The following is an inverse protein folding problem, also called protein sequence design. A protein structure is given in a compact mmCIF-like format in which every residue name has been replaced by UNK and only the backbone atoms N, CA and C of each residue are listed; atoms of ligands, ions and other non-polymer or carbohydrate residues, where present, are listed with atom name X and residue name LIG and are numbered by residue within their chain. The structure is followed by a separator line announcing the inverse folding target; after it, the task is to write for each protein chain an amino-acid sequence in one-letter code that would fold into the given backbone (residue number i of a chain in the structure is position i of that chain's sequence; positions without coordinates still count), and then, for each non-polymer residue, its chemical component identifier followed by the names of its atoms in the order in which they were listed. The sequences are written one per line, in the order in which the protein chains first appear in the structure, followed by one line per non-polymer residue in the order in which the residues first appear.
data_IF_282390180574
#
_entry.id   IF_282390180574
#
_cell.length_a   1.000
_cell.length_b   1.000
_cell.length_c   1.000
_cell.angle_alpha   90.00
_cell.angle_beta   90.00
_cell.angle_gamma   90.00
#
_symmetry.space_group_name_H-M   'P 1'
#
loop_
_entity.id
_entity.type
_entity.pdbx_description
1 polymer ?
#
# COMPACT_ATOMS: atom_id res chain seq x y z
N UNK A 1 55.74 -43.79 -44.87
CA UNK A 1 55.03 -42.67 -44.58
C UNK A 1 54.09 -43.26 -43.22
N UNK A 2 54.57 -42.61 -41.91
CA UNK A 2 53.45 -42.84 -40.59
C UNK A 2 52.51 -41.32 -40.50
N UNK A 3 51.56 -41.58 -41.23
CA UNK A 3 50.61 -40.08 -40.59
C UNK A 3 50.42 -40.33 -39.13
N UNK A 4 50.54 -38.80 -38.66
CA UNK A 4 49.94 -38.75 -37.24
C UNK A 4 48.87 -38.01 -37.47
N UNK A 5 47.76 -38.64 -36.86
CA UNK A 5 46.11 -37.64 -36.93
C UNK A 5 46.25 -37.11 -35.31
N UNK A 6 46.06 -35.71 -35.21
CA UNK A 6 46.28 -34.75 -34.01
C UNK A 6 44.84 -34.44 -33.79
N UNK A 7 44.02 -35.20 -33.11
CA UNK A 7 42.75 -34.69 -32.63
C UNK A 7 42.50 -33.41 -31.64
N UNK A 8 41.78 -32.53 -32.23
CA UNK A 8 41.57 -31.41 -30.95
C UNK A 8 40.78 -31.64 -29.97
N UNK A 9 40.90 -31.25 -28.61
CA UNK A 9 40.00 -31.72 -27.55
C UNK A 9 39.60 -30.14 -27.61
N UNK A 10 38.60 -30.18 -27.85
CA UNK A 10 37.24 -28.86 -27.38
C UNK A 10 37.03 -28.80 -25.84
N UNK A 11 37.62 -27.50 -25.03
CA UNK A 11 37.06 -27.28 -23.87
C UNK A 11 35.83 -26.59 -23.57
N UNK A 12 35.06 -27.34 -23.55
CA UNK A 12 33.53 -27.04 -23.06
C UNK A 12 33.79 -25.69 -22.06
N UNK A 13 33.72 -24.44 -22.29
CA UNK A 13 33.72 -23.89 -20.74
C UNK A 13 32.19 -23.86 -20.45
N UNK A 14 31.75 -24.63 -19.45
CA UNK A 14 30.30 -24.37 -18.74
C UNK A 14 30.43 -23.27 -18.11
N UNK A 15 29.50 -22.20 -18.41
CA UNK A 15 29.60 -20.47 -17.52
C UNK A 15 28.44 -20.89 -16.49
N UNK A 16 28.66 -20.84 -15.48
CA UNK A 16 27.62 -20.94 -14.00
C UNK A 16 26.69 -20.06 -14.21
N UNK A 17 25.62 -20.24 -14.12
CA UNK A 17 24.80 -19.18 -14.46
C UNK A 17 24.50 -18.35 -12.76
N UNK A 18 25.19 -16.71 -12.87
CA UNK A 18 25.29 -15.63 -11.71
C UNK A 18 24.26 -16.16 -10.95
N UNK A 19 24.40 -16.14 -9.60
CA UNK A 19 23.42 -16.28 -8.76
C UNK A 19 22.48 -14.95 -9.19
N UNK A 20 21.58 -15.12 -9.56
CA UNK A 20 20.59 -14.14 -9.58
C UNK A 20 20.54 -13.42 -8.08
N UNK A 21 21.27 -12.40 -7.43
CA UNK A 21 20.45 -11.50 -6.41
C UNK A 21 19.49 -11.03 -6.53
N UNK A 22 18.60 -12.07 -5.82
CA UNK A 22 17.24 -11.35 -5.59
C UNK A 22 17.05 -9.97 -5.17
N UNK A 23 17.04 -8.90 -6.05
CA UNK A 23 16.74 -7.61 -5.54
C UNK A 23 16.16 -7.44 -4.53
N UNK A 24 16.72 -7.04 -3.50
CA UNK A 24 16.39 -6.85 -1.63
C UNK A 24 15.29 -5.71 -2.21
N UNK A 25 13.94 -6.06 -2.40
CA UNK A 25 12.86 -4.79 -2.57
C UNK A 25 12.74 -4.43 -0.83
N UNK A 26 13.62 -2.96 -0.87
CA UNK A 26 13.35 -2.37 -0.12
C UNK A 26 11.48 -1.88 0.26
N UNK A 27 11.40 -2.23 1.62
CA UNK A 27 9.87 -1.94 2.05
C UNK A 27 9.70 -0.87 2.86
N UNK A 28 8.43 0.30 2.09
CA UNK A 28 8.41 1.54 2.57
C UNK A 28 7.10 0.92 3.73
N UNK A 29 7.20 1.42 4.70
CA UNK A 29 5.93 1.07 5.74
C UNK A 29 5.01 2.48 5.99
N UNK A 30 3.85 2.14 6.22
CA UNK A 30 2.92 3.72 6.81
C UNK A 30 3.74 4.45 7.73
N UNK A 31 3.94 5.82 6.92
CA UNK A 31 4.07 7.07 8.04
C UNK A 31 3.17 7.28 9.45
N UNK A 32 1.89 7.13 9.03
CA UNK A 32 0.58 7.55 9.58
C UNK A 32 -0.38 6.66 9.58
N UNK A 33 -1.48 5.95 10.26
CA UNK A 33 -2.89 5.65 9.66
C UNK A 33 -4.08 6.35 10.74
N UNK A 34 -4.84 6.86 9.94
CA UNK A 34 -5.74 7.14 10.52
C UNK A 34 -7.31 6.39 9.77
N UNK A 35 -8.20 6.50 11.13
CA UNK A 35 -9.41 6.25 11.09
C UNK A 35 -10.31 7.28 10.72
N UNK A 36 -11.04 7.42 9.83
CA UNK A 36 -11.97 8.39 9.21
C UNK A 36 -13.89 8.22 9.83
N UNK A 37 -14.50 9.03 10.24
CA UNK A 37 -15.53 8.47 10.33
C UNK A 37 -16.01 9.81 9.56
N UNK A 38 -17.06 8.16 8.32
CA UNK A 38 -17.66 9.58 7.39
C UNK A 38 -18.92 10.12 7.36
N UNK A 39 -19.77 10.01 8.71
CA UNK A 39 -20.64 11.27 9.05
C UNK A 39 -20.43 12.62 9.64
N UNK A 40 -19.29 12.35 10.63
CA UNK A 40 -18.65 13.36 11.86
C UNK A 40 -17.94 13.86 10.76
N UNK A 41 -17.02 13.08 9.84
CA UNK A 41 -15.72 13.61 9.42
C UNK A 41 -14.56 13.91 10.47
N UNK A 42 -15.06 12.98 11.48
CA UNK A 42 -13.53 13.11 12.87
C UNK A 42 -12.39 12.05 12.30
N UNK A 43 -11.56 12.40 12.59
CA UNK A 43 -10.46 11.63 12.61
C UNK A 43 -9.42 11.03 13.76
N UNK A 44 -9.17 9.97 13.77
CA UNK A 44 -8.49 9.33 14.66
C UNK A 44 -7.11 8.53 14.03
N UNK A 45 -5.99 9.17 14.64
CA UNK A 45 -4.30 8.77 14.52
C UNK A 45 -4.29 7.44 15.18
N UNK A 46 -3.92 6.44 14.70
CA UNK A 46 -3.06 5.26 14.91
C UNK A 46 -4.03 4.45 16.24
N UNK A 47 -5.79 4.15 15.75
CA UNK A 47 -6.14 3.48 16.43
C UNK A 47 -5.68 1.82 16.62
N UNK A 48 -4.82 1.51 17.25
CA UNK A 48 -4.91 0.27 17.27
C UNK A 48 -5.62 -0.71 17.82
N UNK A 49 -5.81 -1.81 17.45
CA UNK A 49 -6.52 -2.58 17.98
C UNK A 49 -7.79 -2.70 17.65
N UNK A 50 -8.55 -1.10 16.54
CA UNK A 50 -9.93 -1.39 16.45
C UNK A 50 -9.95 -1.61 14.83
N UNK A 51 -11.38 -1.75 14.53
CA UNK A 51 -12.12 -2.00 13.20
C UNK A 51 -11.40 -0.57 12.64
N UNK A 52 -10.81 -0.34 11.23
CA UNK A 52 -9.91 0.55 10.43
C UNK A 52 -10.82 0.92 9.09
N UNK A 53 -12.03 0.17 8.59
CA UNK A 53 -12.95 0.30 7.41
C UNK A 53 -13.93 -0.70 8.49
N UNK A 54 -15.07 0.20 8.02
CA UNK A 54 -16.51 -0.03 8.44
C UNK A 54 -17.53 0.45 7.55
N UNK A 55 -18.44 -0.75 6.61
CA UNK A 55 -19.08 -0.52 5.89
C UNK A 55 -20.87 -0.95 6.63
N UNK A 56 -21.83 -0.87 6.93
CA UNK A 56 -22.09 -1.64 7.46
C UNK A 56 -24.13 -0.67 7.17
N UNK A 57 -24.26 0.28 6.62
CA UNK A 57 -25.22 0.80 6.59
C UNK A 57 -26.28 1.52 7.47
N UNK A 58 -25.23 1.87 8.74
CA UNK A 58 -25.52 2.38 10.01
C UNK A 58 -24.14 4.05 10.10
N UNK A 59 -25.14 5.08 9.29
CA UNK A 59 -24.06 6.48 8.86
C UNK A 59 -23.41 6.72 10.18
N UNK A 60 -23.38 6.31 11.34
CA UNK A 60 -22.88 6.61 12.87
C UNK A 60 -21.60 5.75 12.93
N UNK A 61 -21.47 4.20 12.52
CA UNK A 61 -20.34 3.20 12.70
C UNK A 61 -19.05 3.28 11.51
N UNK A 62 -20.25 4.02 10.28
CA UNK A 62 -18.62 3.96 8.88
C UNK A 62 -17.54 4.41 9.08
N UNK A 63 -16.64 4.10 8.72
CA UNK A 63 -15.36 4.78 8.78
C UNK A 63 -14.54 3.92 7.64
N UNK A 64 -13.19 4.84 7.32
CA UNK A 64 -12.42 4.58 5.90
C UNK A 64 -11.18 4.83 6.89
N UNK A 65 -10.15 4.33 5.93
CA UNK A 65 -9.10 4.48 6.80
C UNK A 65 -8.13 5.26 5.27
N UNK A 66 -7.32 5.91 6.16
CA UNK A 66 -6.16 7.02 5.19
C UNK A 66 -5.17 6.52 5.66
N UNK A 67 -4.08 6.14 5.07
CA UNK A 67 -2.93 5.06 5.41
C UNK A 67 -1.70 6.64 4.61
N UNK A 68 -0.88 7.04 5.16
CA UNK A 68 0.35 7.97 4.58
C UNK A 68 1.54 7.48 4.62
N UNK A 69 2.58 7.64 3.51
CA UNK A 69 3.71 7.13 3.60
C UNK A 69 4.72 8.16 2.97
N UNK A 70 5.77 8.40 3.75
CA UNK A 70 6.69 9.29 3.33
C UNK A 70 7.60 8.21 2.11
N UNK A 71 8.19 8.85 1.29
CA UNK A 71 9.25 8.45 0.30
C UNK A 71 10.75 9.26 0.18
N UNK A 72 11.32 8.84 0.18
CA UNK A 72 12.74 9.18 0.32
C UNK A 72 13.44 9.67 -0.88
N UNK A 73 14.36 10.48 -1.32
CA UNK A 73 14.48 11.00 -2.46
C UNK A 73 15.34 9.91 -3.56
N UNK A 74 15.80 8.61 -1.92
CA UNK A 74 16.43 7.20 -2.61
C UNK A 74 15.67 6.54 -3.71
N UNK A 75 14.43 6.62 -3.33
CA UNK A 75 13.32 5.95 -4.98
C UNK A 75 13.20 6.70 -6.13
N UNK A 76 14.31 7.80 -6.39
CA UNK A 76 14.06 8.40 -7.48
C UNK A 76 14.41 7.62 -8.87
N UNK A 77 13.55 7.47 -9.57
CA UNK A 77 13.81 6.58 -10.90
C UNK A 77 13.13 5.37 -10.96
N UNK A 78 12.61 4.85 -9.20
CA UNK A 78 12.27 3.67 -8.89
C UNK A 78 10.48 3.34 -9.61
N UNK A 79 10.52 1.89 -9.08
CA UNK A 79 9.16 1.76 -9.67
C UNK A 79 8.71 1.19 -8.57
N UNK A 80 7.41 1.70 -7.60
CA UNK A 80 6.95 1.50 -6.51
C UNK A 80 5.64 0.61 -6.63
N UNK A 81 5.19 -0.52 -6.01
CA UNK A 81 4.36 -1.39 -6.22
C UNK A 81 3.39 -1.20 -4.70
N UNK A 82 1.88 -0.81 -4.81
CA UNK A 82 1.28 -0.75 -3.25
C UNK A 82 0.77 -2.52 -3.54
N UNK A 83 1.55 -2.66 -2.17
CA UNK A 83 0.42 -4.00 -1.48
C UNK A 83 -0.02 -3.96 -0.29
N UNK A 84 -1.09 -4.68 -0.05
CA UNK A 84 -1.83 -4.91 1.05
C UNK A 84 -1.83 -6.12 1.37
N UNK A 85 -1.32 -6.56 2.78
CA UNK A 85 -1.55 -8.09 3.02
C UNK A 85 -2.42 -7.80 4.93
N UNK A 86 -3.30 -8.94 4.90
CA UNK A 86 -3.45 -9.64 6.22
C UNK A 86 -2.89 -10.61 6.75
N UNK A 87 -3.08 -10.91 7.92
CA UNK A 87 -2.69 -12.22 8.61
C UNK A 87 -3.92 -12.48 9.50
N UNK A 88 -3.46 -14.17 9.58
CA UNK A 88 -4.69 -14.86 10.56
C UNK A 88 -5.59 -13.81 11.56
N UNK A 89 -4.71 -13.13 12.42
CA UNK A 89 -4.95 -12.37 13.34
C UNK A 89 -5.99 -10.96 13.31
N UNK A 90 -5.90 -11.01 11.64
CA UNK A 90 -6.15 -9.22 11.45
C UNK A 90 -8.14 -9.61 11.41
N UNK A 91 -8.87 -8.65 10.73
CA UNK A 91 -9.93 -8.45 10.59
C UNK A 91 -10.25 -8.76 9.11
N UNK A 92 -11.36 -9.08 8.11
CA UNK A 92 -11.93 -9.11 6.82
C UNK A 92 -12.75 -9.59 6.79
N UNK A 93 -13.62 -8.88 6.82
CA UNK A 93 -15.45 -10.14 6.76
C UNK A 93 -15.91 -9.35 5.85
N UNK A 94 -17.25 -10.25 5.48
CA UNK A 94 -17.94 -9.73 4.94
C UNK A 94 -17.88 -9.78 3.00
N UNK A 95 -17.76 -8.90 2.33
CA UNK A 95 -17.03 -8.69 0.95
C UNK A 95 -15.97 -8.45 0.72
N UNK A 96 -15.31 -8.27 1.89
CA UNK A 96 -13.68 -7.82 2.01
C UNK A 96 -13.14 -7.36 0.47
N UNK A 97 -14.12 -6.67 0.02
CA UNK A 97 -14.03 -5.55 -0.91
C UNK A 97 -13.33 -4.02 -0.65
N UNK A 98 -12.25 -3.48 -0.95
CA UNK A 98 -12.36 -2.41 -0.84
C UNK A 98 -11.82 -1.30 -1.70
N UNK A 99 -12.87 -0.02 -2.07
CA UNK A 99 -12.04 0.81 -3.08
C UNK A 99 -10.82 1.71 -2.34
N UNK A 100 -9.46 1.60 -3.40
CA UNK A 100 -8.21 2.02 -3.35
C UNK A 100 -8.65 4.14 -3.96
N UNK A 101 -8.41 5.05 -3.21
CA UNK A 101 -8.35 6.21 -3.11
C UNK A 101 -7.14 6.89 -3.15
N UNK A 102 -7.04 7.90 -3.80
CA UNK A 102 -5.30 8.70 -3.99
C UNK A 102 -5.83 9.92 -2.57
N UNK A 103 -5.24 10.40 -1.97
CA UNK A 103 -5.59 11.27 -1.14
C UNK A 103 -4.36 12.37 -1.38
N UNK A 104 -4.74 13.43 -1.84
CA UNK A 104 -4.31 14.41 -2.48
C UNK A 104 -3.04 15.15 -1.64
N UNK A 105 -3.86 15.67 -0.09
CA UNK A 105 -3.66 16.28 0.82
C UNK A 105 -3.58 15.62 1.95
N UNK A 106 -2.79 14.49 2.08
CA UNK A 106 -2.94 13.70 3.31
C UNK A 106 -2.49 14.03 4.63
N UNK A 107 -3.58 14.24 5.93
CA UNK A 107 -2.84 14.71 7.42
C UNK A 107 -1.60 14.23 7.37
N UNK A 108 -1.35 15.14 7.92
CA UNK A 108 0.15 15.09 8.68
C UNK A 108 0.20 14.84 10.45
N UNK A 109 1.15 13.91 10.88
CA UNK A 109 1.32 13.55 12.10
C UNK A 109 1.26 15.07 12.68
N UNK A 110 0.37 15.36 14.30
CA UNK A 110 0.52 16.75 14.45
C UNK A 110 2.21 16.79 15.11
N UNK A 111 2.80 17.53 14.59
CA UNK A 111 4.33 18.39 14.98
C UNK A 111 3.78 19.38 15.88
N UNK A 112 3.11 20.00 15.27
CA UNK A 112 2.26 21.51 15.72
C UNK A 112 1.15 21.79 14.73
N UNK A 113 -0.13 21.95 15.17
CA UNK A 113 -1.57 22.40 14.94
C UNK A 113 -1.53 23.63 15.31
N UNK A 114 -1.17 24.56 13.87
CA UNK A 114 -2.15 25.87 14.56
C UNK A 114 -3.62 26.08 14.20
N UNK A 115 -4.61 27.14 14.73
CA UNK A 115 -6.08 27.05 14.10
C UNK A 115 -6.48 27.52 12.72
N UNK A 116 -5.19 27.59 12.19
CA UNK A 116 -5.44 28.03 10.75
C UNK A 116 -5.18 25.94 9.92
N UNK A 117 -4.50 25.52 9.90
CA UNK A 117 -4.13 24.10 10.13
C UNK A 117 -5.24 23.43 10.96
N UNK A 118 -6.09 23.62 11.73
CA UNK A 118 -7.60 23.20 12.08
C UNK A 118 -8.87 23.90 10.84
N UNK A 119 -8.47 24.81 10.51
CA UNK A 119 -9.45 25.39 9.43
C UNK A 119 -9.00 24.52 8.34
N UNK A 120 -7.75 24.04 7.80
CA UNK A 120 -8.00 23.44 6.61
C UNK A 120 -7.97 22.17 6.65
N UNK A 121 -7.53 21.08 7.28
CA UNK A 121 -8.11 20.15 8.33
C UNK A 121 -9.58 19.74 8.24
N UNK A 122 -10.41 20.81 8.18
CA UNK A 122 -11.63 20.74 8.40
C UNK A 122 -12.58 21.30 6.77
N UNK A 123 -11.71 21.83 6.17
CA UNK A 123 -12.60 22.70 5.18
C UNK A 123 -11.86 22.11 3.86
N UNK A 124 -10.33 21.10 3.38
CA UNK A 124 -10.22 20.18 2.18
C UNK A 124 -9.71 18.90 2.11
N UNK A 125 -10.63 18.18 2.17
CA UNK A 125 -10.01 16.37 2.31
C UNK A 125 -10.57 15.98 1.39
N UNK A 126 -10.94 15.31 0.26
CA UNK A 126 -11.52 14.85 -0.77
C UNK A 126 -11.00 13.68 -1.08
N UNK A 127 -11.62 13.01 -0.98
CA UNK A 127 -10.78 11.95 -2.01
C UNK A 127 -10.10 12.07 -3.27
N UNK A 128 -9.11 11.83 -3.69
CA UNK A 128 -8.90 12.70 -5.28
C UNK A 128 -8.87 11.44 -6.81
N UNK A 129 -8.31 10.80 -6.61
CA UNK A 129 -8.56 9.37 -7.89
C UNK A 129 -8.64 8.38 -7.40
N UNK A 130 -9.61 7.41 -8.24
CA UNK A 130 -9.83 6.19 -7.60
C UNK A 130 -8.93 5.32 -8.48
N UNK A 131 -8.08 5.15 -7.52
CA UNK A 131 -6.63 4.14 -8.00
C UNK A 131 -7.24 2.59 -8.57
N UNK A 132 -8.33 2.10 -7.99
CA UNK A 132 -8.80 0.58 -8.59
C UNK A 132 -9.64 0.26 -6.76
N UNK A 133 -9.51 -0.91 -7.14
CA UNK A 133 -10.39 -1.88 -6.02
C UNK A 133 -9.57 -3.09 -5.84
N UNK A 134 -9.63 -3.62 -4.59
CA UNK A 134 -9.00 -4.91 -4.10
C UNK A 134 -10.17 -5.67 -3.43
N UNK A 135 -10.28 -7.17 -3.10
CA UNK A 135 -10.54 -7.72 -2.23
C UNK A 135 -8.97 -8.15 -1.27
N UNK A 136 -9.27 -8.04 -0.52
CA UNK A 136 -7.94 -8.62 0.78
C UNK A 136 -8.60 -9.42 1.55
N UNK A 137 -8.60 -10.29 1.45
CA UNK A 137 -8.37 -11.96 1.79
C UNK A 137 -7.73 -12.10 3.54
N UNK A 138 -8.12 -12.79 4.40
CA UNK A 138 -7.27 -13.12 5.81
C UNK A 138 -7.22 -14.66 5.82
N UNK A 139 -5.69 -14.92 5.71
CA UNK A 139 -4.63 -14.45 5.85
C UNK A 139 -4.74 -13.86 4.21
N UNK A 140 -3.67 -13.32 3.81
CA UNK A 140 -2.80 -13.14 2.44
C UNK A 140 -2.90 -11.57 1.55
N UNK A 141 -1.88 -11.71 0.82
CA UNK A 141 -2.10 -10.42 -0.15
C UNK A 141 -3.38 -10.08 -1.02
N UNK A 142 -3.73 -8.51 -0.51
CA UNK A 142 -4.81 -8.20 -1.38
C UNK A 142 -4.60 -8.48 -3.17
N UNK A 143 -5.90 -8.58 -3.69
CA UNK A 143 -5.52 -9.20 -5.36
C UNK A 143 -6.45 -7.64 -5.79
N UNK A 144 -5.81 -7.21 -6.64
CA UNK A 144 -6.53 -5.88 -7.25
C UNK A 144 -7.62 -6.46 -8.46
N UNK A 145 -8.93 -6.36 -8.17
CA UNK A 145 -9.79 -6.77 -9.05
C UNK A 145 -9.84 -5.97 -10.34
N UNK A 146 -9.31 -4.33 -10.11
CA UNK A 146 -9.73 -3.25 -10.90
C UNK A 146 -8.43 -2.09 -10.82
N UNK A 147 -7.81 -1.62 -11.51
CA UNK A 147 -6.45 -0.82 -11.06
C UNK A 147 -6.80 0.78 -12.79
N UNK A 148 -6.89 1.37 -11.92
CA UNK A 148 -6.76 2.71 -12.86
C UNK A 148 -5.25 3.74 -12.84
N UNK A 149 -5.28 4.20 -13.62
CA UNK A 149 -4.09 5.07 -13.89
C UNK A 149 -2.58 4.90 -12.96
N UNK A 150 -2.44 3.67 -13.43
CA UNK A 150 -0.63 2.99 -13.47
C UNK A 150 -0.62 2.12 -12.13
N UNK A 151 -2.24 2.12 -11.58
CA UNK A 151 -1.94 1.29 -10.38
C UNK A 151 -1.84 -0.14 -10.25
N UNK A 152 -1.48 -1.19 -8.89
CA UNK A 152 -0.77 -0.37 -7.94
C UNK A 152 0.84 -0.41 -8.33
N UNK A 153 1.21 -0.62 -9.63
CA UNK A 153 2.82 -0.26 -9.76
C UNK A 153 2.93 1.58 -10.33
N UNK A 154 3.03 1.94 -9.90
CA UNK A 154 3.54 3.57 -9.83
C UNK A 154 4.66 3.93 -10.21
N UNK A 155 5.41 5.29 -11.21
CA UNK A 155 6.48 5.61 -10.33
C UNK A 155 6.65 6.14 -9.00
N UNK A 156 7.84 5.84 -8.42
CA UNK A 156 7.99 6.42 -6.72
C UNK A 156 7.65 7.81 -7.09
N UNK A 157 7.36 8.40 -5.88
CA UNK A 157 6.67 9.46 -6.08
C UNK A 157 8.43 10.30 -4.78
N UNK A 158 9.32 9.95 -5.07
CA UNK A 158 10.51 10.63 -4.53
C UNK A 158 10.47 11.52 -3.61
N UNK A 159 10.65 11.92 -2.97
CA UNK A 159 10.53 12.94 -1.82
C UNK A 159 9.58 13.43 -1.25
N UNK A 160 8.47 12.58 -1.35
CA UNK A 160 6.82 13.10 -1.25
C UNK A 160 6.09 12.38 -0.05
N UNK A 161 5.23 13.17 0.19
CA UNK A 161 4.17 12.41 1.12
C UNK A 161 3.12 12.58 0.42
N UNK A 162 2.69 11.24 0.54
CA UNK A 162 1.23 10.46 -0.03
C UNK A 162 0.33 9.91 0.73
N UNK A 163 -0.98 10.58 0.90
CA UNK A 163 -1.74 9.03 1.05
C UNK A 163 -2.68 8.53 0.44
N UNK A 164 -3.50 7.25 0.70
CA UNK A 164 -4.06 6.36 -0.06
C UNK A 164 -5.34 6.32 1.15
N UNK A 165 -6.24 6.27 1.09
CA UNK A 165 -7.49 5.82 1.47
C UNK A 165 -8.35 4.45 0.91
N UNK A 166 -8.75 3.42 2.19
CA UNK A 166 -9.43 2.72 1.59
C UNK A 166 -10.67 2.84 2.43
N UNK A 167 -11.55 2.26 1.22
CA UNK A 167 -13.29 2.35 1.46
C UNK A 167 -14.06 1.31 1.34
N UNK A 168 -14.61 0.77 2.44
CA UNK A 168 -15.41 -0.83 2.35
C UNK A 168 -16.52 -0.53 1.05
N UNK A 169 -16.39 -1.31 -0.02
CA UNK A 169 -16.87 -1.57 -0.81
C UNK A 169 -18.26 -2.76 -1.25
N UNK A 170 -19.48 -2.50 -1.26
CA UNK A 170 -20.29 -3.84 -1.41
C UNK A 170 -21.12 -3.15 0.19
N UNK A 171 -21.75 -4.39 0.66
CA UNK A 171 -22.33 -4.29 1.65
C UNK A 171 -21.96 -5.18 2.25
N UNK A 172 -21.66 -4.38 4.06
CA UNK A 172 -20.92 -5.06 5.05
C UNK A 172 -19.48 -5.28 4.89
N UNK A 173 -18.73 -4.99 5.25
CA UNK A 173 -17.19 -5.03 5.15
C UNK A 173 -16.32 -4.09 6.42
N UNK A 174 -15.94 -5.16 6.94
CA UNK A 174 -15.26 -4.56 8.43
C UNK A 174 -13.85 -5.12 7.77
N UNK A 175 -12.49 -4.24 8.15
CA UNK A 175 -11.48 -4.43 8.09
C UNK A 175 -10.68 -3.86 9.22
N UNK A 176 -9.74 -4.44 9.83
CA UNK A 176 -8.80 -3.98 10.70
C UNK A 176 -7.56 -5.42 10.51
N UNK A 177 -6.22 -3.69 10.32
CA UNK A 177 -4.83 -4.90 10.58
C UNK A 177 -4.10 -4.17 11.79
N UNK A 178 -3.06 -5.16 11.69
CA UNK A 178 -1.76 -4.31 13.06
C UNK A 178 -1.09 -3.38 12.14
N UNK A 179 -1.27 -2.27 12.79
CA UNK A 179 -0.82 -1.11 12.14
C UNK A 179 0.48 -0.98 12.26
N UNK A 180 1.35 -1.20 11.72
CA UNK A 180 2.95 -0.92 11.68
C UNK A 180 3.39 -2.20 11.51
N UNK A 181 2.64 -3.50 10.99
CA UNK A 181 2.97 -4.48 11.15
C UNK A 181 2.24 -5.21 9.91
N UNK A 182 1.01 -5.15 9.92
CA UNK A 182 0.50 -5.66 8.65
C UNK A 182 -0.37 -4.83 7.52
N UNK A 183 -1.06 -4.53 6.89
CA UNK A 183 -2.01 -3.56 5.86
C UNK A 183 -0.90 -3.11 4.80
N UNK A 184 -1.61 -1.81 4.35
CA UNK A 184 -0.54 -1.49 3.68
C UNK A 184 0.41 -0.86 3.14
N UNK A 185 1.08 -1.28 2.12
CA UNK A 185 3.20 -1.01 2.34
C UNK A 185 3.35 -0.45 0.64
N UNK A 186 4.83 -0.17 0.37
CA UNK A 186 4.98 -0.11 -0.67
C UNK A 186 6.33 -0.56 -1.68
N UNK A 187 6.29 -1.55 -2.17
CA UNK A 187 7.77 -2.45 -2.60
C UNK A 187 8.29 -1.29 -3.18
N UNK A 188 9.15 -1.07 -3.17
CA UNK A 188 10.37 -0.49 -4.17
C UNK A 188 11.36 -1.77 -4.93
N UNK A 189 10.73 -1.72 -6.40
CA UNK A 189 10.92 -2.47 -7.46
C UNK A 189 12.31 -1.96 -8.50
#
# INVERSE_FOLDING_TARGET
MRFLSILPYAAIVLALPAPETQAINDLIYPYATYRYWVQTGKTLLDPQDQLLIVKNGNPADETTTIVTFQFDQSTQGKTCELVFELWDRDVSTGTQTLDVFTYSDPPRPLVELTATDIAQLVSAKSRDNHAGRIIAPKPGNATWIQSYQGWPKIPCPAGQYIGVEYVGAGDNVEVRWDIGVTGPRFWVL
#
